data_IF_121780314714
#
_entry.id   IF_121780314714
#
_cell.length_a   1.000
_cell.length_b   1.000
_cell.length_c   1.000
_cell.angle_alpha   90.00
_cell.angle_beta   90.00
_cell.angle_gamma   90.00
#
_symmetry.space_group_name_H-M   'P 1'
#
loop_
_entity.id
_entity.type
_entity.pdbx_description
1 polymer ?
#
# COMPACT_ATOMS: atom_id res chain seq x y z
N UNK A 1 17.07 6.97 30.79
CA UNK A 1 16.55 6.25 30.52
C UNK A 1 15.54 6.12 29.77
N UNK A 2 15.60 5.43 28.38
CA UNK A 2 14.28 5.26 27.86
C UNK A 2 12.96 4.73 28.30
N UNK A 3 11.43 5.49 28.23
CA UNK A 3 10.59 5.28 28.05
C UNK A 3 10.44 3.93 27.83
N UNK A 4 9.69 2.98 28.45
CA UNK A 4 9.77 2.06 28.21
C UNK A 4 8.46 2.08 27.26
N UNK A 5 8.24 1.66 26.24
CA UNK A 5 7.00 1.76 24.53
C UNK A 5 6.24 0.89 25.59
N UNK A 6 4.74 1.44 26.04
CA UNK A 6 3.57 0.72 26.32
C UNK A 6 2.44 0.31 24.79
N UNK A 7 3.00 -0.38 24.20
CA UNK A 7 1.85 -1.08 23.16
C UNK A 7 0.80 -1.71 24.21
N UNK A 8 -0.39 -1.34 23.61
CA UNK A 8 -1.61 -1.81 23.59
C UNK A 8 -2.16 -2.98 23.79
N UNK A 9 -1.63 -4.13 22.46
CA UNK A 9 -1.83 -5.34 22.46
C UNK A 9 -0.51 -6.18 22.39
N UNK A 10 -1.25 -7.40 23.15
CA UNK A 10 -0.01 -8.93 23.90
C UNK A 10 0.98 -8.79 22.12
N UNK A 11 0.22 -8.95 21.06
CA UNK A 11 1.29 -8.99 20.37
C UNK A 11 1.76 -8.05 19.87
N UNK A 12 1.46 -6.74 19.53
CA UNK A 12 2.93 -6.01 19.74
C UNK A 12 3.66 -6.09 20.60
N UNK A 13 3.31 -6.05 21.93
CA UNK A 13 4.38 -6.46 23.08
C UNK A 13 5.30 -7.79 22.96
N UNK A 14 4.70 -8.55 22.25
CA UNK A 14 4.91 -10.44 21.76
C UNK A 14 6.83 -9.78 21.28
N UNK A 15 5.54 -9.05 19.70
CA UNK A 15 7.12 -8.92 18.25
C UNK A 15 7.68 -7.85 18.86
N UNK A 16 7.66 -6.59 19.87
CA UNK A 16 8.33 -5.87 20.43
C UNK A 16 9.68 -6.59 21.08
N UNK A 17 9.40 -7.50 21.88
CA UNK A 17 10.52 -8.21 22.81
C UNK A 17 11.55 -9.03 21.67
N UNK A 18 10.65 -10.11 21.01
CA UNK A 18 11.53 -10.73 20.11
C UNK A 18 12.23 -9.48 18.69
N UNK A 19 11.59 -8.55 18.48
CA UNK A 19 12.60 -7.66 17.90
C UNK A 19 13.49 -7.40 18.42
N UNK A 20 14.09 -6.91 19.39
CA UNK A 20 14.60 -6.00 20.42
C UNK A 20 15.80 -7.15 20.67
N UNK A 21 15.64 -8.31 21.16
CA UNK A 21 16.55 -9.61 20.62
C UNK A 21 17.49 -9.66 19.88
N UNK A 22 16.78 -9.02 18.26
CA UNK A 22 17.58 -9.19 17.43
C UNK A 22 18.39 -8.36 17.07
N UNK A 23 17.99 -7.00 17.60
CA UNK A 23 18.51 -5.59 17.64
C UNK A 23 20.18 -5.36 18.57
N UNK A 24 20.41 -6.45 19.31
CA UNK A 24 21.71 -6.68 19.60
C UNK A 24 23.20 -6.31 19.04
N UNK A 25 23.62 -6.34 17.67
CA UNK A 25 24.46 -6.05 17.21
C UNK A 25 23.92 -5.05 15.63
N UNK A 26 23.07 -5.38 15.14
CA UNK A 26 22.84 -4.20 14.27
C UNK A 26 21.89 -3.15 14.59
N UNK A 27 21.42 -2.11 13.94
CA UNK A 27 20.69 -1.15 14.41
C UNK A 27 19.21 -1.59 14.52
N UNK A 28 18.20 -1.22 14.55
CA UNK A 28 16.65 -1.60 15.10
C UNK A 28 16.29 -1.35 13.88
N UNK A 29 17.06 0.63 12.87
CA UNK A 29 16.27 0.30 11.18
C UNK A 29 17.03 -0.64 10.66
N UNK A 30 18.43 -1.25 10.62
CA UNK A 30 18.76 -2.52 9.97
C UNK A 30 17.75 -3.74 10.04
N UNK A 31 17.69 -4.07 11.57
CA UNK A 31 16.91 -5.33 11.34
C UNK A 31 15.31 -5.08 10.99
N UNK A 32 14.65 -3.91 11.10
CA UNK A 32 13.52 -3.55 10.46
C UNK A 32 13.65 -3.78 9.34
N UNK A 33 14.62 -2.96 8.46
CA UNK A 33 14.36 -3.39 7.08
C UNK A 33 14.31 -4.62 6.88
N UNK A 34 15.25 -5.71 7.25
CA UNK A 34 15.59 -6.77 6.92
C UNK A 34 14.41 -7.76 6.66
N UNK A 35 13.70 -7.48 8.13
CA UNK A 35 12.67 -8.45 8.37
C UNK A 35 11.69 -8.06 7.32
N UNK A 36 11.10 -6.31 6.74
CA UNK A 36 10.23 -6.29 6.04
C UNK A 36 10.44 -6.99 4.84
N UNK A 37 11.94 -6.49 4.46
CA UNK A 37 12.10 -7.23 2.94
C UNK A 37 11.95 -8.78 2.89
N UNK A 38 12.21 -10.06 3.83
CA UNK A 38 12.63 -10.73 3.92
C UNK A 38 10.94 -11.53 3.98
N UNK A 39 10.41 -11.11 5.13
CA UNK A 39 8.78 -11.14 4.92
C UNK A 39 8.23 -11.41 3.48
N UNK A 40 8.44 -9.68 2.92
CA UNK A 40 8.13 -9.41 1.66
C UNK A 40 8.23 -10.20 0.37
N UNK A 41 9.74 -10.61 0.43
CA UNK A 41 10.20 -11.66 -0.14
C UNK A 41 9.55 -12.98 -0.18
N UNK A 42 9.22 -13.54 0.61
CA UNK A 42 8.67 -14.53 0.79
C UNK A 42 7.19 -14.82 0.73
N UNK A 43 6.45 -13.91 0.96
CA UNK A 43 5.28 -13.64 0.48
C UNK A 43 5.31 -13.59 -1.60
N UNK A 44 6.17 -13.05 -1.90
CA UNK A 44 6.10 -12.52 -3.45
C UNK A 44 6.24 -14.38 -3.88
N UNK A 45 7.57 -14.75 -3.25
CA UNK A 45 8.49 -15.83 -4.21
C UNK A 45 7.31 -17.20 -4.33
N UNK A 46 6.27 -17.01 -2.74
CA UNK A 46 4.96 -18.48 -3.19
C UNK A 46 4.09 -18.03 -4.41
N UNK A 47 3.98 -16.64 -4.65
CA UNK A 47 3.36 -16.93 -5.97
C UNK A 47 3.86 -16.63 -7.58
N UNK A 48 4.99 -15.67 -7.17
CA UNK A 48 5.85 -15.25 -8.59
C UNK A 48 6.96 -16.53 -8.56
N UNK A 49 7.00 -17.99 -8.94
CA UNK A 49 7.60 -18.83 -9.00
C UNK A 49 9.41 -18.94 -9.86
N UNK A 50 8.79 -17.96 -10.82
CA UNK A 50 10.30 -18.19 -11.52
C UNK A 50 10.19 -16.33 -12.22
N UNK A 51 11.19 -16.71 -12.79
CA UNK A 51 11.89 -15.71 -13.93
C UNK A 51 12.59 -14.48 -12.95
N UNK A 52 13.74 -13.74 -13.75
CA UNK A 52 14.82 -12.85 -13.01
C UNK A 52 14.24 -12.24 -11.89
N UNK A 53 13.04 -11.88 -11.24
CA UNK A 53 12.27 -11.19 -10.16
C UNK A 53 12.21 -11.87 -8.92
N UNK A 54 12.30 -13.06 -8.83
CA UNK A 54 12.25 -14.28 -8.15
C UNK A 54 13.53 -14.58 -7.89
N UNK A 55 14.72 -14.67 -9.14
CA UNK A 55 16.06 -15.41 -8.98
C UNK A 55 16.70 -14.23 -7.54
N UNK A 56 16.37 -12.82 -8.37
CA UNK A 56 16.94 -11.84 -7.82
C UNK A 56 16.74 -11.50 -6.36
N UNK A 57 15.28 -11.73 -6.16
CA UNK A 57 14.43 -11.75 -4.65
C UNK A 57 15.08 -12.90 -4.02
N UNK A 58 15.31 -13.97 -4.25
CA UNK A 58 15.54 -15.31 -3.50
C UNK A 58 17.32 -15.17 -2.79
N UNK A 59 18.12 -14.54 -4.13
CA UNK A 59 19.36 -13.64 -4.07
C UNK A 59 19.41 -12.93 -2.69
N UNK A 60 18.69 -11.92 -2.72
CA UNK A 60 18.51 -10.77 -1.55
C UNK A 60 18.08 -11.64 -0.23
N UNK A 61 17.32 -12.22 -0.32
CA UNK A 61 16.78 -12.90 1.33
C UNK A 61 17.92 -14.04 1.26
N UNK A 62 19.09 -14.70 0.82
CA UNK A 62 19.90 -15.56 1.27
C UNK A 62 20.73 -14.36 1.64
N UNK A 63 20.99 -13.41 1.56
CA UNK A 63 21.68 -12.76 1.55
C UNK A 63 21.90 -12.13 2.54
N UNK A 64 20.31 -11.65 3.00
CA UNK A 64 20.09 -10.95 4.30
C UNK A 64 20.39 -11.64 5.69
N UNK A 65 19.39 -13.23 5.28
CA UNK A 65 19.45 -13.69 6.28
C UNK A 65 20.76 -14.58 6.68
N UNK A 66 21.69 -14.39 5.99
CA UNK A 66 23.54 -15.50 6.16
C UNK A 66 24.00 -14.03 7.14
N UNK A 67 23.50 -13.08 7.21
CA UNK A 67 23.89 -12.19 8.46
C UNK A 67 23.47 -12.02 9.72
N UNK A 68 22.45 -13.22 9.79
CA UNK A 68 22.19 -13.11 11.39
C UNK A 68 22.74 -15.04 11.45
N UNK A 69 23.13 -14.99 13.27
CA UNK A 69 23.53 -16.38 13.77
C UNK A 69 22.13 -17.25 13.86
N UNK A 70 22.32 -18.14 13.59
CA UNK A 70 21.70 -19.62 13.72
C UNK A 70 20.26 -19.45 14.44
N UNK A 71 20.36 -18.40 15.89
CA UNK A 71 19.39 -18.17 16.72
C UNK A 71 18.76 -17.00 16.35
N UNK A 72 19.09 -16.50 15.93
CA UNK A 72 18.49 -14.78 15.00
C UNK A 72 17.48 -15.63 14.15
N UNK A 73 18.10 -16.33 13.06
CA UNK A 73 17.22 -16.55 12.09
C UNK A 73 16.23 -17.07 12.38
N UNK A 74 15.77 -17.98 13.62
CA UNK A 74 14.82 -18.35 13.63
C UNK A 74 13.80 -17.78 14.41
N UNK A 75 14.05 -16.01 14.89
CA UNK A 75 13.19 -15.05 15.24
C UNK A 75 12.11 -14.00 14.13
N UNK A 76 12.79 -14.38 13.25
CA UNK A 76 12.09 -13.79 11.78
C UNK A 76 10.53 -14.53 11.22
N UNK A 77 10.55 -15.80 11.15
CA UNK A 77 9.63 -16.53 11.23
C UNK A 77 8.39 -16.21 12.14
N UNK A 78 9.25 -16.19 14.09
CA UNK A 78 7.82 -16.07 15.03
C UNK A 78 7.53 -14.29 14.87
N UNK A 79 8.51 -13.14 14.47
CA UNK A 79 8.17 -11.96 14.08
C UNK A 79 7.00 -12.23 13.25
N UNK A 80 7.10 -12.80 12.07
CA UNK A 80 5.97 -12.99 11.08
C UNK A 80 4.42 -13.83 11.04
N UNK A 81 4.72 -14.38 12.10
CA UNK A 81 3.66 -15.41 12.97
C UNK A 81 2.61 -14.32 13.60
N UNK A 82 3.29 -13.27 14.25
CA UNK A 82 2.91 -12.02 15.18
C UNK A 82 2.19 -11.88 14.24
N UNK A 83 2.88 -11.16 13.25
CA UNK A 83 1.97 -10.28 12.20
C UNK A 83 1.13 -11.07 11.37
N UNK A 84 1.05 -12.42 10.98
CA UNK A 84 -0.17 -13.03 10.34
C UNK A 84 -1.27 -12.96 11.43
N UNK A 85 -1.15 -13.38 13.15
CA UNK A 85 -1.96 -13.25 13.69
C UNK A 85 -2.98 -11.85 14.05
N UNK A 86 -1.75 -11.50 14.82
CA UNK A 86 -1.95 -9.44 14.90
C UNK A 86 -3.32 -9.62 13.34
N UNK A 87 -3.09 -9.54 12.50
CA UNK A 87 -3.99 -9.10 11.60
C UNK A 87 -4.94 -10.00 11.14
N UNK A 88 -4.73 -11.31 11.42
CA UNK A 88 -6.33 -11.86 11.74
C UNK A 88 -7.41 -11.61 12.38
N UNK A 89 -6.86 -11.56 13.14
CA UNK A 89 -7.79 -11.09 15.31
C UNK A 89 -7.95 -9.93 15.12
N UNK A 90 -7.50 -8.50 14.75
CA UNK A 90 -7.71 -7.74 14.16
C UNK A 90 -7.72 -6.95 12.78
N UNK A 91 -8.43 -7.24 12.11
CA UNK A 91 -8.03 -7.09 10.28
C UNK A 91 -7.90 -5.24 10.37
N UNK A 92 -8.89 -4.53 11.18
CA UNK A 92 -9.05 -3.13 11.34
C UNK A 92 -7.65 -2.11 11.83
N UNK A 93 -6.59 -2.31 11.44
CA UNK A 93 -5.53 -1.50 12.42
C UNK A 93 -4.22 -1.50 11.44
N UNK A 94 -3.25 -0.47 12.00
CA UNK A 94 -2.06 -0.76 10.80
C UNK A 94 -1.28 -1.42 11.46
N UNK A 95 -1.14 -2.69 11.93
CA UNK A 95 0.23 -3.41 12.82
C UNK A 95 1.57 -2.46 12.83
N UNK A 96 2.02 -3.07 11.26
CA UNK A 96 3.21 -2.68 10.86
C UNK A 96 4.09 -0.42 11.03
N UNK A 97 3.04 0.08 11.07
CA UNK A 97 3.13 1.40 11.09
C UNK A 97 2.84 1.88 12.47
N UNK A 98 1.81 1.38 13.64
CA UNK A 98 2.11 1.13 14.59
C UNK A 98 3.60 0.63 15.46
N UNK A 99 3.94 -0.24 14.95
CA UNK A 99 5.22 -1.05 15.23
C UNK A 99 6.45 0.06 15.05
N UNK A 100 6.35 0.43 14.00
CA UNK A 100 7.59 1.17 13.31
C UNK A 100 7.40 2.42 14.15
N UNK A 101 6.16 3.08 14.14
CA UNK A 101 6.44 4.31 15.05
C UNK A 101 6.44 4.14 16.77
N UNK A 102 5.92 3.05 17.26
CA UNK A 102 6.27 2.57 18.82
C UNK A 102 7.57 2.05 19.02
N UNK A 103 8.01 1.69 18.09
CA UNK A 103 10.00 1.47 18.26
C UNK A 103 10.69 2.76 18.14
N UNK A 104 10.33 3.46 18.10
CA UNK A 104 10.84 5.32 17.17
C UNK A 104 12.05 4.63 16.20
N UNK A 105 11.58 4.39 15.41
CA UNK A 105 12.55 3.89 14.09
C UNK A 105 12.29 5.06 13.23
N UNK A 106 10.91 5.96 13.24
CA UNK A 106 10.40 6.94 12.40
C UNK A 106 12.32 8.29 12.60
N UNK A 107 12.80 8.15 13.85
CA UNK A 107 13.49 9.07 14.01
C UNK A 107 14.92 9.13 13.46
N UNK A 108 15.25 7.79 12.66
CA UNK A 108 16.47 7.66 11.81
C UNK A 108 16.25 8.32 10.49
N UNK A 109 14.54 8.36 9.84
CA UNK A 109 13.98 8.84 8.74
C UNK A 109 13.93 10.55 8.76
N UNK A 110 14.74 11.22 9.35
CA UNK A 110 14.18 12.70 8.29
C UNK A 110 13.18 13.27 9.14
N UNK A 111 12.33 12.72 9.92
CA UNK A 111 10.71 13.38 9.71
C UNK A 111 9.32 12.35 9.43
N UNK A 112 9.70 11.00 9.05
CA UNK A 112 8.67 10.40 8.09
C UNK A 112 7.98 9.96 9.39
N UNK A 113 6.39 10.46 9.07
CA UNK A 113 5.47 10.39 10.33
C UNK A 113 4.30 9.51 9.47
N UNK A 114 3.75 8.51 10.52
CA UNK A 114 2.59 7.78 9.41
C UNK A 114 1.26 8.61 10.05
N UNK A 115 0.16 8.53 9.20
CA UNK A 115 -0.93 9.19 9.97
C UNK A 115 -1.67 8.28 10.28
N UNK A 116 -1.95 8.71 11.86
CA UNK A 116 -2.17 7.61 12.83
C UNK A 116 -3.65 6.89 12.42
N UNK A 117 -3.98 5.88 12.39
CA UNK A 117 -4.63 5.07 11.49
C UNK A 117 -6.33 5.51 12.18
N UNK A 118 -7.03 6.06 13.02
CA UNK A 118 -8.26 6.47 13.21
C UNK A 118 -8.41 7.75 12.33
N UNK A 119 -7.03 8.65 12.19
CA UNK A 119 -7.79 10.00 11.18
C UNK A 119 -8.02 9.01 9.75
N UNK A 120 -7.15 7.92 9.48
CA UNK A 120 -7.42 7.10 8.60
C UNK A 120 -8.36 6.21 7.93
N UNK A 121 -9.32 5.95 9.40
CA UNK A 121 -10.39 5.41 9.17
C UNK A 121 -11.52 6.55 8.96
N UNK A 122 -11.10 7.62 9.82
CA UNK A 122 -12.31 8.85 9.57
C UNK A 122 -12.27 9.16 7.67
N UNK A 123 -11.35 9.68 7.41
CA UNK A 123 -10.97 9.97 5.84
C UNK A 123 -11.37 8.87 5.14
N UNK A 124 -11.52 7.57 5.29
CA UNK A 124 -12.04 6.07 4.42
C UNK A 124 -13.86 6.38 4.70
N UNK A 125 -13.93 6.48 5.38
CA UNK A 125 -15.75 6.79 6.08
C UNK A 125 -16.26 7.77 4.93
N UNK A 126 -15.40 8.91 4.86
CA UNK A 126 -16.02 10.15 3.77
C UNK A 126 -15.48 9.52 2.35
N UNK A 127 -14.51 9.27 2.03
CA UNK A 127 -14.41 8.90 0.61
C UNK A 127 -14.54 7.77 -0.12
N UNK A 128 -15.57 6.53 0.75
CA UNK A 128 -15.42 5.06 -0.04
C UNK A 128 -17.12 5.59 -0.03
N UNK A 129 -17.32 6.63 -0.23
CA UNK A 129 -18.95 6.86 -0.67
C UNK A 129 -19.34 6.66 -1.72
N UNK A 130 -20.32 6.34 -2.43
CA UNK A 130 -20.90 6.29 -3.83
C UNK A 130 -19.96 4.74 -4.77
N UNK A 131 -19.17 3.80 -3.70
CA UNK A 131 -18.64 2.95 -4.55
C UNK A 131 -19.42 2.11 -5.31
N UNK A 132 -20.28 2.01 -4.56
CA UNK A 132 -21.69 0.80 -5.45
C UNK A 132 -21.96 0.93 -7.10
N UNK A 133 -22.42 2.25 -7.09
CA UNK A 133 -22.33 2.79 -8.43
C UNK A 133 -21.47 2.43 -9.00
N UNK A 134 -20.16 2.61 -9.14
CA UNK A 134 -19.00 2.31 -9.85
C UNK A 134 -18.92 0.83 -9.76
N UNK A 135 -19.38 -0.09 -8.99
CA UNK A 135 -19.20 -1.04 -9.03
C UNK A 135 -20.21 -1.80 -9.64
N UNK A 136 -21.61 -1.36 -9.14
CA UNK A 136 -22.20 -1.81 -10.31
C UNK A 136 -22.10 -1.21 -11.83
N UNK A 137 -21.32 -0.54 -12.31
CA UNK A 137 -21.34 0.11 -13.69
C UNK A 137 -20.07 -0.79 -14.25
N UNK A 138 -19.13 -0.85 -13.49
CA UNK A 138 -17.57 -1.72 -13.93
C UNK A 138 -17.30 -2.97 -13.33
N UNK A 139 -18.03 -3.23 -12.23
CA UNK A 139 -17.71 -4.65 -11.70
C UNK A 139 -16.71 -4.66 -10.56
N UNK A 140 -16.14 -3.91 -10.90
CA UNK A 140 -15.05 -3.23 -9.44
C UNK A 140 -14.91 -1.94 -9.67
N UNK A 141 -13.57 -1.17 -8.93
CA UNK A 141 -13.12 -0.35 -8.77
C UNK A 141 -11.82 -0.32 -8.24
N UNK A 142 -10.58 1.05 -8.33
CA UNK A 142 -9.41 1.26 -8.27
C UNK A 142 -9.57 1.94 -6.92
N UNK A 143 -8.72 1.57 -5.73
CA UNK A 143 -8.32 2.56 -4.72
C UNK A 143 -6.86 2.77 -5.09
N UNK A 144 -6.35 4.03 -4.93
CA UNK A 144 -5.09 4.22 -5.75
C UNK A 144 -4.59 5.78 -3.97
N UNK A 145 -3.20 4.68 -3.52
CA UNK A 145 -2.78 5.95 -2.93
C UNK A 145 -1.21 6.36 -3.31
N UNK A 146 -0.45 7.65 -3.82
CA UNK A 146 0.37 7.58 -4.85
C UNK A 146 1.46 7.77 -3.20
N UNK A 147 1.01 7.87 -2.09
CA UNK A 147 2.23 7.95 -1.23
C UNK A 147 1.81 7.23 0.29
N UNK A 148 1.73 6.12 -0.12
CA UNK A 148 1.34 5.16 0.91
C UNK A 148 1.87 4.87 2.00
N UNK A 149 3.02 5.28 2.33
CA UNK A 149 2.99 4.69 3.50
C UNK A 149 3.24 3.05 3.82
N UNK A 150 2.66 2.77 5.14
CA UNK A 150 2.58 1.24 5.81
C UNK A 150 1.23 1.25 4.93
N UNK A 151 0.32 1.78 4.61
CA UNK A 151 -0.70 1.10 3.96
C UNK A 151 -2.02 1.96 4.59
N UNK A 152 -2.00 2.75 5.90
CA UNK A 152 -2.89 2.58 7.01
C UNK A 152 -4.01 3.30 6.10
N UNK A 153 -4.21 4.32 5.47
CA UNK A 153 -5.47 4.79 4.41
C UNK A 153 -5.96 3.33 3.98
N UNK A 154 -5.22 2.66 2.94
CA UNK A 154 -5.96 1.43 2.07
C UNK A 154 -5.93 0.60 2.93
N UNK A 155 -5.86 -0.18 3.88
CA UNK A 155 -6.15 -0.75 4.98
C UNK A 155 -7.81 -0.12 5.61
N UNK A 156 -8.02 1.16 5.92
CA UNK A 156 -9.12 1.82 6.56
C UNK A 156 -9.94 1.81 5.28
N UNK A 157 -9.67 1.98 3.86
CA UNK A 157 -10.30 1.93 2.59
C UNK A 157 -10.99 0.65 2.94
N UNK A 158 -10.31 -0.69 2.81
CA UNK A 158 -10.68 -2.26 2.68
C UNK A 158 -11.76 -2.46 3.80
N UNK A 159 -11.02 -1.78 5.19
CA UNK A 159 -12.46 -2.41 6.29
C UNK A 159 -13.77 -1.78 6.29
N UNK A 160 -13.91 -0.28 6.01
CA UNK A 160 -14.80 0.16 5.25
C UNK A 160 -15.74 -0.78 4.47
N UNK A 161 -15.40 -0.98 2.91
CA UNK A 161 -15.57 -1.86 2.19
C UNK A 161 -16.72 -2.98 3.06
N UNK A 162 -15.63 -3.70 3.27
CA UNK A 162 -15.66 -4.49 4.46
C UNK A 162 -17.22 -4.73 5.10
N UNK A 163 -17.28 -3.47 6.04
CA UNK A 163 -18.31 -3.05 6.85
C UNK A 163 -19.37 -2.63 5.89
N UNK A 164 -19.41 -1.88 4.69
CA UNK A 164 -20.53 -1.93 3.62
C UNK A 164 -20.60 -3.15 2.50
N UNK A 165 -20.04 -4.44 3.60
CA UNK A 165 -20.75 -5.60 2.88
C UNK A 165 -20.31 -5.67 1.44
N UNK A 166 -19.14 -4.91 0.98
CA UNK A 166 -18.63 -5.14 -0.33
C UNK A 166 -17.61 -5.96 -0.05
N UNK A 167 -17.57 -7.09 -0.98
CA UNK A 167 -16.61 -8.42 -0.88
C UNK A 167 -15.30 -7.86 -1.65
N UNK A 168 -14.09 -8.54 -1.36
CA UNK A 168 -12.37 -8.31 -1.95
C UNK A 168 -12.13 -8.29 -2.74
N UNK A 169 -13.20 -9.25 -4.03
CA UNK A 169 -13.13 -9.26 -5.13
C UNK A 169 -13.90 -7.97 -5.96
N UNK A 170 -13.84 -6.94 -5.09
CA UNK A 170 -14.44 -6.02 -6.39
C UNK A 170 -13.67 -4.63 -5.73
N UNK A 171 -12.31 -4.80 -5.51
CA UNK A 171 -11.78 -3.39 -4.96
C UNK A 171 -9.78 -3.92 -5.64
N UNK A 172 -8.99 -3.38 -6.41
CA UNK A 172 -8.14 -3.12 -7.08
C UNK A 172 -7.25 -1.97 -6.09
N UNK A 173 -6.15 -2.56 -5.12
CA UNK A 173 -5.48 -1.83 -4.88
C UNK A 173 -4.36 -1.26 -5.42
N UNK A 174 -3.86 0.19 -5.55
CA UNK A 174 -2.63 0.49 -6.53
C UNK A 174 -2.23 1.54 -5.22
N UNK A 175 -1.04 1.14 -4.45
CA UNK A 175 -0.26 2.10 -3.37
C UNK A 175 1.42 2.35 -4.48
N UNK A 176 2.02 3.17 -3.81
CA UNK A 176 3.28 3.81 -4.45
C UNK A 176 3.75 4.59 -3.48
N UNK A 177 4.78 4.17 -3.17
CA UNK A 177 5.79 5.10 -2.05
C UNK A 177 7.38 5.13 -2.88
N UNK A 178 7.57 6.12 -2.45
CA UNK A 178 9.47 6.40 -2.67
C UNK A 178 10.42 5.57 -1.56
N UNK A 179 9.84 5.48 -0.86
CA UNK A 179 10.53 4.52 0.49
C UNK A 179 10.04 3.09 0.32
N UNK A 180 11.18 2.45 0.27
CA UNK A 180 11.00 0.96 -0.23
C UNK A 180 10.43 0.09 0.82
N UNK A 181 10.97 0.48 2.29
CA UNK A 181 10.63 -0.04 3.95
C UNK A 181 9.11 0.19 4.21
N UNK A 182 8.70 1.62 3.53
CA UNK A 182 7.42 1.71 3.91
C UNK A 182 6.31 0.95 2.76
N UNK A 183 6.49 1.17 1.37
CA UNK A 183 6.23 0.57 0.71
C UNK A 183 5.96 -0.94 0.89
N UNK A 184 6.38 -1.82 1.21
CA UNK A 184 7.18 -3.10 1.17
C UNK A 184 6.15 -3.45 2.59
N UNK A 185 6.25 -2.45 3.78
CA UNK A 185 4.74 -2.55 4.95
C UNK A 185 3.50 -2.62 4.57
N UNK A 186 3.37 -1.72 3.73
CA UNK A 186 1.85 -1.52 2.69
C UNK A 186 2.01 -2.81 1.74
N UNK A 187 2.77 -3.72 1.29
CA UNK A 187 2.67 -5.06 0.50
C UNK A 187 2.36 -5.97 1.20
N UNK A 188 2.95 -5.89 2.46
CA UNK A 188 3.01 -7.03 3.52
C UNK A 188 0.81 -7.58 4.23
N UNK A 189 1.25 -6.06 4.84
CA UNK A 189 -0.05 -5.65 5.32
C UNK A 189 -1.53 -6.19 4.10
N UNK A 190 -1.50 -5.33 3.16
CA UNK A 190 -2.54 -5.64 2.33
C UNK A 190 -2.30 -7.02 1.86
N UNK A 191 -1.51 -7.65 1.78
CA UNK A 191 -1.43 -9.16 0.99
C UNK A 191 -1.99 -10.33 2.12
N UNK A 192 -1.86 -9.93 3.34
CA UNK A 192 -2.26 -10.84 4.68
C UNK A 192 -3.86 -10.10 4.59
N UNK A 193 -4.32 -9.48 4.42
CA UNK A 193 -5.69 -9.10 4.69
C UNK A 193 -6.69 -9.63 3.05
N UNK A 194 -5.99 -10.19 2.34
CA UNK A 194 -6.52 -10.30 1.24
C UNK A 194 -6.60 -9.45 0.25
N UNK A 195 -6.07 -8.40 -0.28
CA UNK A 195 -6.27 -7.69 -0.96
C UNK A 195 -5.82 -8.23 -2.39
N UNK A 196 -6.21 -7.65 -3.57
CA UNK A 196 -5.93 -7.84 -4.27
C UNK A 196 -5.32 -6.38 -4.99
N UNK A 197 -4.39 -6.32 -5.76
CA UNK A 197 -3.53 -5.15 -6.05
C UNK A 197 -2.20 -5.00 -6.30
N UNK A 198 -1.34 -4.26 -6.16
CA UNK A 198 0.02 -4.08 -6.37
C UNK A 198 1.05 -2.59 -5.61
N UNK A 199 1.73 -3.01 -4.77
CA UNK A 199 2.65 -1.95 -4.55
C UNK A 199 3.58 -1.68 -5.66
N UNK A 200 4.13 -0.03 -6.02
CA UNK A 200 5.27 0.24 -6.67
C UNK A 200 6.50 1.02 -5.67
N UNK A 201 7.46 0.47 -5.49
CA UNK A 201 8.26 1.96 -5.21
C UNK A 201 8.86 2.22 -5.56
N UNK A 202 8.51 3.79 -5.71
CA UNK A 202 9.00 4.85 -7.22
C UNK A 202 8.74 6.52 -6.76
N UNK A 203 9.67 7.52 -7.26
CA UNK A 203 8.90 8.48 -6.83
C UNK A 203 7.38 9.13 -7.49
N UNK A 204 6.29 8.94 -6.98
CA UNK A 204 5.11 9.15 -7.03
C UNK A 204 5.02 10.12 -8.33
N UNK A 205 6.03 11.13 -8.19
CA UNK A 205 5.82 12.65 -9.07
C UNK A 205 6.05 12.36 -9.99
N UNK A 206 7.71 11.53 -10.07
CA UNK A 206 8.58 11.65 -11.24
C UNK A 206 8.20 10.11 -12.06
N UNK A 207 7.87 9.21 -11.41
CA UNK A 207 7.44 8.18 -11.71
C UNK A 207 6.17 7.57 -11.64
N UNK A 208 5.10 8.22 -12.04
CA UNK A 208 3.93 7.53 -11.77
C UNK A 208 3.68 6.20 -12.14
N UNK A 209 2.78 5.63 -11.65
CA UNK A 209 2.65 4.23 -12.13
C UNK A 209 1.24 4.78 -12.62
N UNK A 210 1.24 4.54 -13.54
CA UNK A 210 -0.18 4.97 -15.23
C UNK A 210 -0.50 3.52 -15.80
N UNK A 211 -1.24 3.10 -15.43
CA UNK A 211 -2.23 1.33 -16.29
C UNK A 211 -2.07 1.84 -17.43
N UNK A 212 -1.59 1.07 -18.66
CA UNK A 212 -1.86 1.48 -20.18
C UNK A 212 -3.11 1.88 -20.29
N UNK A 213 -3.27 2.83 -20.92
CA UNK A 213 -4.74 3.66 -21.07
C UNK A 213 -5.05 4.14 -19.99
N UNK A 214 -4.13 4.25 -18.97
CA UNK A 214 -4.90 4.33 -17.31
C UNK A 214 -5.84 3.93 -16.87
N UNK A 215 -5.97 2.49 -17.44
CA UNK A 215 -6.39 1.38 -16.56
C UNK A 215 -5.31 0.95 -16.04
N UNK A 216 -5.32 0.42 -14.20
CA UNK A 216 -5.27 0.04 -13.81
C UNK A 216 -4.74 -1.47 -13.26
N UNK A 217 -5.71 -2.47 -14.43
CA UNK A 217 -5.17 -3.76 -14.37
C UNK A 217 -4.01 -3.99 -15.15
N UNK A 218 -3.78 -3.03 -16.22
CA UNK A 218 -2.86 -3.17 -16.90
C UNK A 218 -1.54 -2.74 -17.18
N UNK A 219 -0.21 -3.21 -16.01
CA UNK A 219 0.59 -2.57 -15.14
C UNK A 219 2.36 -2.23 -16.78
N UNK A 220 2.17 -1.27 -16.47
CA UNK A 220 3.66 -1.09 -17.20
C UNK A 220 4.58 -0.96 -16.97
N UNK A 221 5.30 -1.49 -16.09
CA UNK A 221 6.20 -0.89 -15.12
C UNK A 221 7.35 -0.03 -16.08
N UNK A 222 8.06 1.20 -15.52
CA UNK A 222 9.28 1.03 -16.21
C UNK A 222 10.36 0.74 -15.24
N UNK A 223 12.24 1.08 -15.80
CA UNK A 223 12.75 0.47 -14.99
C UNK A 223 13.04 1.24 -13.66
N UNK A 224 12.80 2.22 -13.66
CA UNK A 224 12.77 2.87 -11.98
C UNK A 224 12.07 2.42 -10.67
N UNK A 225 10.93 1.79 -11.65
CA UNK A 225 9.78 1.25 -10.73
C UNK A 225 9.54 -0.51 -9.91
N UNK A 226 9.96 -0.25 -8.97
CA UNK A 226 9.73 -1.79 -8.58
C UNK A 226 8.24 -1.76 -8.09
N UNK A 227 8.10 -3.23 -8.60
CA UNK A 227 6.57 -3.51 -8.42
C UNK A 227 6.78 -4.98 -7.50
N UNK A 228 5.76 -4.72 -6.57
CA UNK A 228 5.01 -6.33 -5.92
C UNK A 228 3.61 -6.38 -5.92
N UNK A 229 3.43 -7.13 -6.58
CA UNK A 229 2.29 -7.80 -7.19
C UNK A 229 1.68 -8.70 -6.04
N UNK A 230 0.25 -8.28 -5.42
CA UNK A 230 -0.53 -9.20 -4.12
C UNK A 230 -0.57 -10.20 -4.40
N UNK A 231 -0.56 -11.05 -3.47
CA UNK A 231 -1.38 -12.71 -4.03
C UNK A 231 -2.46 -12.83 -4.52
N UNK A 232 -3.60 -12.16 -3.84
CA UNK A 232 -4.75 -12.04 -4.27
C UNK A 232 -5.15 -11.63 -5.88
N UNK A 233 -4.27 -10.85 -6.44
CA UNK A 233 -4.05 -10.65 -8.03
C UNK A 233 -4.12 -11.76 -8.67
N UNK A 234 -3.65 -12.63 -8.26
CA UNK A 234 -3.36 -14.09 -8.73
C UNK A 234 -4.41 -15.35 -8.74
N UNK A 235 -5.41 -15.14 -8.36
CA UNK A 235 -6.54 -15.43 -7.52
C UNK A 235 -8.04 -14.43 -8.85
N UNK A 236 -8.89 -15.83 -9.29
CA UNK A 236 -10.16 -15.21 -9.66
C UNK A 236 -11.17 -14.36 -8.92
N UNK A 237 -11.73 -13.07 -9.50
CA UNK A 237 -11.43 -12.94 -10.97
C UNK A 237 -10.65 -11.90 -11.24
N UNK A 238 -9.52 -11.87 -10.57
CA UNK A 238 -8.78 -10.71 -11.29
C UNK A 238 -7.99 -11.05 -12.57
N UNK A 239 -6.97 -12.36 -12.73
CA UNK A 239 -6.79 -12.97 -13.83
C UNK A 239 -7.12 -13.14 -14.77
N UNK A 240 -8.74 -13.46 -15.21
CA UNK A 240 -10.02 -13.05 -16.00
C UNK A 240 -10.06 -11.51 -16.74
N UNK A 241 -9.96 -10.46 -15.55
CA UNK A 241 -10.35 -9.16 -15.90
C UNK A 241 -9.19 -8.92 -16.69
N UNK A 242 -7.88 -8.92 -16.15
CA UNK A 242 -6.53 -8.57 -16.64
C UNK A 242 -6.74 -9.10 -18.63
N UNK A 243 -7.17 -10.23 -18.41
CA UNK A 243 -7.39 -10.91 -19.63
C UNK A 243 -8.32 -10.28 -20.92
N UNK A 244 -9.04 -10.11 -20.07
CA UNK A 244 -10.15 -9.67 -21.29
C UNK A 244 -10.31 -8.07 -21.01
N UNK A 245 -9.42 -7.23 -20.44
CA UNK A 245 -8.57 -5.65 -20.67
C UNK A 245 -7.96 -6.11 -22.04
N UNK A 246 -6.92 -7.32 -21.76
CA UNK A 246 -5.69 -7.19 -22.82
C UNK A 246 -6.08 -7.51 -24.33
N UNK A 247 -7.06 -8.66 -24.79
CA UNK A 247 -8.29 -8.67 -25.76
C UNK A 247 -8.99 -7.70 -25.90
N UNK A 248 -9.91 -7.19 -25.31
CA UNK A 248 -10.20 -5.68 -25.50
C UNK A 248 -9.86 -4.83 -26.36
N UNK A 249 -7.89 -4.27 -25.71
CA UNK A 249 -7.10 -3.37 -26.63
C UNK A 249 -7.17 -4.20 -28.25
N UNK A 250 -6.64 -5.48 -27.33
CA UNK A 250 -6.04 -5.74 -28.49
C UNK A 250 -7.22 -5.67 -29.79
N UNK A 251 -8.63 -6.04 -30.05
CA UNK A 251 -9.61 -6.19 -30.88
C UNK A 251 -9.43 -4.56 -31.44
N UNK A 252 -9.58 -3.44 -30.52
CA UNK A 252 -9.94 -1.98 -30.64
C UNK A 252 -8.19 -1.35 -31.67
N UNK A 253 -7.12 -2.08 -31.27
CA UNK A 253 -6.08 -2.32 -31.77
C UNK A 253 -6.25 -2.33 -33.91
N UNK A 254 -7.18 -3.33 -33.56
CA UNK A 254 -7.51 -4.08 -34.68
C UNK A 254 -8.79 -3.78 -35.38
N UNK A 255 -9.62 -2.40 -35.32
CA UNK A 255 -10.55 -1.71 -35.70
C UNK A 255 -11.69 -2.66 -35.89
N UNK A 256 -11.27 -3.81 -34.92
CA UNK A 256 -12.52 -4.94 -34.72
C UNK A 256 -13.79 -4.51 -33.82
N UNK A 257 -13.53 -3.64 -32.81
CA UNK A 257 -14.07 -2.98 -31.58
C UNK A 257 -14.34 -1.48 -31.52
N UNK A 258 -15.57 -0.81 -31.86
CA UNK A 258 -15.26 0.70 -31.69
C UNK A 258 -15.29 0.89 -30.17
N UNK A 259 -14.44 1.68 -30.01
CA UNK A 259 -14.66 2.64 -28.54
C UNK A 259 -15.65 3.08 -28.63
N UNK A 260 -16.57 3.08 -27.34
CA UNK A 260 -17.81 3.64 -27.10
C UNK A 260 -17.57 5.09 -27.01
N UNK A 261 -18.86 5.79 -27.14
CA UNK A 261 -18.94 7.25 -27.56
C UNK A 261 -17.67 7.88 -26.36
N UNK A 262 -17.04 8.28 -27.07
CA UNK A 262 -16.15 9.56 -26.14
C UNK A 262 -17.01 10.15 -25.28
N UNK A 263 -16.17 10.23 -24.43
CA UNK A 263 -16.92 10.81 -22.96
C UNK A 263 -16.86 12.24 -23.14
N UNK A 264 -18.36 12.37 -23.42
CA UNK A 264 -18.95 13.97 -24.06
C UNK A 264 -17.98 15.22 -23.13
N UNK A 265 -16.66 15.39 -23.97
CA UNK A 265 -16.31 16.55 -23.42
C UNK A 265 -17.01 18.04 -22.98
N UNK A 266 -17.71 17.91 -21.67
CA UNK A 266 -18.66 19.05 -21.06
C UNK A 266 -17.59 20.37 -21.61
N UNK A 267 -18.10 21.10 -22.42
CA UNK A 267 -17.24 22.53 -22.67
C UNK A 267 -16.94 22.72 -21.25
N UNK A 268 -15.53 23.07 -21.00
CA UNK A 268 -15.18 24.03 -19.93
C UNK A 268 -16.29 24.99 -20.09
N UNK A 269 -17.14 25.72 -19.55
CA UNK A 269 -17.96 26.43 -19.26
C UNK A 269 -16.57 27.07 -18.54
N UNK A 270 -16.62 28.26 -19.78
CA UNK A 270 -15.62 29.67 -19.03
C UNK A 270 -16.26 30.09 -18.13
N UNK A 271 -15.72 29.70 -16.55
CA UNK A 271 -16.36 30.81 -15.31
C UNK A 271 -15.84 32.32 -15.79
N UNK A 272 -16.48 32.67 -16.07
CA UNK A 272 -15.88 34.66 -16.06
C UNK A 272 -16.11 34.60 -14.54
N UNK A 273 -14.50 35.08 -14.47
CA UNK A 273 -13.82 35.44 -13.61
C UNK A 273 -14.82 36.84 -13.45
N UNK A 274 -15.41 36.86 -11.70
CA UNK A 274 -16.19 37.76 -11.00
C UNK A 274 -15.11 39.22 -11.49
N UNK A 275 -15.77 40.16 -11.78
CA UNK A 275 -15.27 41.50 -11.87
C UNK A 275 -14.22 41.76 -10.17
N UNK A 276 -12.80 42.20 -10.42
CA UNK A 276 -11.74 42.55 -9.00
C UNK A 276 -13.11 42.89 -8.06
N UNK A 277 -13.20 42.87 -7.30
CA UNK A 277 -13.48 44.04 -5.93
C UNK A 277 -12.25 44.55 -5.60
N UNK A 278 -11.41 46.09 -5.21
CA UNK A 278 -10.79 46.62 -4.72
C UNK A 278 -10.92 46.28 -3.55
N UNK A 279 -9.93 46.19 -3.09
CA UNK A 279 -9.50 45.86 -1.46
C UNK A 279 -10.36 47.01 -0.49
N UNK A 280 -10.99 46.19 0.33
CA UNK A 280 -11.65 46.79 1.19
C UNK A 280 -10.48 47.27 2.27
N UNK A 281 -10.28 47.87 2.93
CA UNK A 281 -8.87 48.12 4.23
C UNK A 281 -9.85 47.23 5.46
N UNK A 282 -8.91 46.18 5.67
CA UNK A 282 -9.42 45.54 7.04
C UNK A 282 -8.47 46.15 8.12
N UNK A 283 -9.41 46.16 9.26
CA UNK A 283 -9.16 47.04 10.60
C UNK A 283 -8.09 45.92 11.18
N UNK A 284 -6.92 46.12 11.64
CA UNK A 284 -6.18 46.35 12.53
C UNK A 284 -6.63 45.50 13.70
N UNK A 285 -6.60 44.34 14.19
CA UNK A 285 -6.82 44.16 15.64
C UNK A 285 -6.01 44.04 16.20
N UNK A 286 -5.32 45.28 17.26
CA UNK A 286 -4.79 45.03 18.47
C UNK A 286 -4.69 43.68 19.33
N UNK A 287 -4.29 42.96 19.39
CA UNK A 287 -4.12 41.77 20.63
C UNK A 287 -2.91 42.52 21.58
N UNK A 288 -3.44 42.27 23.09
CA UNK A 288 -2.52 42.67 24.10
C UNK A 288 -1.91 41.44 24.49
#
# INVERSE_FOLDING_TARGET
>A
MARAVRFRRDSQSQFSKLFTDLCQRKSSWEVWADFIAMAAITISNAFDREGKTHDDREKQYMRTIKGYNQGEQQIFPKLFALLVEALDDEPDQDFLGEMFMGLNLGNHWKGQFFTPYNICRMISEITVTDLEARIEKNGWVGIHDPCCGAGALLIAARNTMVRNKLGPAVALYVAQDIDRTAALMCYLQLSLLGCAGYVVVADSILHPIVGHGQNPLLISPTPEQEVWLMPALYMEPWPARIQWERMRLALESLGVMRTGPEPEQHPAEAEQAPPAEQPQQTPQLTLF
#
